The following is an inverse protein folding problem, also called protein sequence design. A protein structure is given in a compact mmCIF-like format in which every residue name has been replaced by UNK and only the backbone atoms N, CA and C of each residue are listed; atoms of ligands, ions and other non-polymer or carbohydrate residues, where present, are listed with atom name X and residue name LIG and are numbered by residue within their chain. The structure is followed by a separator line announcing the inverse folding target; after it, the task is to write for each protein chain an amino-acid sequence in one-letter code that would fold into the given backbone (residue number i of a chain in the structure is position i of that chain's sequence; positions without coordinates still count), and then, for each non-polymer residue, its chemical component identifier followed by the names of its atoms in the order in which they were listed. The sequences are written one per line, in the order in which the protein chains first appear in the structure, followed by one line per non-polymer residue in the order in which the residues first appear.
data_IF_126293601305
#
_entry.id   IF_126293601305
#
_cell.length_a   1.000
_cell.length_b   1.000
_cell.length_c   1.000
_cell.angle_alpha   90.00
_cell.angle_beta   90.00
_cell.angle_gamma   90.00
#
_symmetry.space_group_name_H-M   'P 1'
#
loop_
_entity.id
_entity.type
_entity.pdbx_description
1 polymer ?
#
# COMPACT_ATOMS: atom_id res chain seq x y z
N UNK A 1 5.71 -7.25 6.87
CA UNK A 1 6.61 -8.03 5.15
C UNK A 1 6.48 -6.67 4.07
N UNK A 2 5.37 -5.86 3.88
CA UNK A 2 5.69 -4.92 3.04
C UNK A 2 6.84 -3.53 3.46
N UNK A 3 6.59 -3.40 4.69
CA UNK A 3 7.28 -2.86 5.24
C UNK A 3 8.83 -3.23 4.97
N UNK A 4 9.17 -4.52 4.97
CA UNK A 4 11.15 -4.69 5.56
C UNK A 4 11.56 -4.39 3.65
N UNK A 5 10.66 -4.64 2.75
CA UNK A 5 10.79 -4.03 1.88
C UNK A 5 11.01 -2.44 1.17
N UNK A 6 10.06 -1.95 1.77
CA UNK A 6 9.69 -0.37 2.07
C UNK A 6 11.06 0.23 2.48
N UNK A 7 11.46 -0.30 3.64
CA UNK A 7 12.24 0.19 4.18
C UNK A 7 13.99 0.11 4.36
N UNK A 8 14.02 -1.12 3.44
CA UNK A 8 15.22 -1.68 2.84
C UNK A 8 15.52 -2.68 4.26
N UNK A 9 15.04 -3.12 4.89
CA UNK A 9 15.15 -4.03 5.77
C UNK A 9 15.47 -5.67 5.82
N UNK A 10 16.15 -6.12 6.67
CA UNK A 10 16.12 -7.29 6.98
C UNK A 10 15.32 -8.59 7.25
N UNK A 11 15.02 -9.34 6.17
CA UNK A 11 13.75 -10.34 6.28
C UNK A 11 14.13 -11.05 7.64
N UNK A 12 15.21 -11.51 7.96
CA UNK A 12 16.01 -12.39 9.22
C UNK A 12 14.89 -12.29 10.52
N UNK A 13 14.10 -12.04 11.24
CA UNK A 13 13.47 -11.62 11.84
C UNK A 13 11.62 -11.81 11.93
N UNK A 14 11.81 -11.87 11.04
CA UNK A 14 9.74 -11.90 10.56
C UNK A 14 9.48 -12.91 9.93
N UNK A 15 10.19 -13.24 8.79
CA UNK A 15 9.69 -14.30 7.77
C UNK A 15 10.35 -15.46 8.33
N UNK A 16 11.02 -15.94 9.45
CA UNK A 16 12.06 -16.87 9.44
C UNK A 16 13.25 -16.62 8.43
N UNK A 17 13.67 -15.68 8.33
CA UNK A 17 14.60 -15.76 7.06
C UNK A 17 14.04 -15.67 5.71
N UNK A 18 15.81 -15.53 4.79
CA UNK A 18 15.40 -16.02 3.30
C UNK A 18 15.54 -14.54 2.46
N UNK A 19 15.95 -14.65 1.04
CA UNK A 19 16.42 -13.21 0.57
C UNK A 19 14.71 -12.63 0.25
N UNK A 20 15.06 -11.41 -0.38
CA UNK A 20 13.69 -10.70 -0.63
C UNK A 20 12.98 -11.22 -1.77
N UNK A 21 13.34 -12.19 -2.64
CA UNK A 21 13.07 -13.09 -3.70
C UNK A 21 12.15 -13.92 -2.84
N UNK A 22 12.92 -14.67 -1.91
CA UNK A 22 11.76 -15.96 -1.60
C UNK A 22 10.54 -15.07 -0.59
N UNK A 23 10.88 -13.84 -0.06
CA UNK A 23 9.90 -13.19 1.06
C UNK A 23 8.61 -12.42 -0.48
N UNK A 24 8.96 -12.44 -1.18
CA UNK A 24 8.29 -11.49 -2.67
C UNK A 24 7.34 -12.77 -2.95
N UNK A 25 7.80 -13.91 -3.17
CA UNK A 25 7.01 -15.18 -3.71
C UNK A 25 5.58 -15.56 -2.21
N UNK A 26 6.21 -14.98 -1.09
CA UNK A 26 5.28 -15.81 0.03
C UNK A 26 4.07 -14.69 0.37
N UNK A 27 3.96 -13.16 -0.52
CA UNK A 27 2.76 -12.20 -0.47
C UNK A 27 1.47 -13.09 -1.05
N UNK A 28 1.14 -13.26 -1.64
CA UNK A 28 0.38 -13.71 -2.03
C UNK A 28 -0.76 -14.85 -1.62
N UNK A 29 0.36 -15.54 -0.38
CA UNK A 29 0.17 -16.81 0.06
C UNK A 29 -0.47 -15.95 1.54
N UNK A 30 0.20 -15.21 1.86
CA UNK A 30 -0.05 -14.82 3.03
C UNK A 30 -1.66 -13.70 3.03
N UNK A 31 -2.00 -13.01 1.46
CA UNK A 31 -2.99 -12.15 1.43
C UNK A 31 -3.96 -13.07 1.37
N UNK A 32 -3.75 -14.79 0.48
CA UNK A 32 -4.64 -15.76 0.55
C UNK A 32 -5.39 -16.10 2.07
N UNK A 33 -4.72 -16.03 3.04
CA UNK A 33 -4.83 -16.42 3.92
C UNK A 33 -5.62 -15.11 4.97
N UNK A 34 -5.24 -13.85 4.54
CA UNK A 34 -6.08 -12.97 5.24
C UNK A 34 -7.84 -13.04 3.91
N UNK A 35 -7.95 -13.68 2.79
CA UNK A 35 -8.60 -13.78 2.03
C UNK A 35 -9.27 -14.77 2.37
N UNK A 36 -9.03 -15.22 3.10
CA UNK A 36 -9.56 -16.84 3.82
C UNK A 36 -10.23 -16.43 4.98
N UNK A 37 -10.11 -15.37 5.78
CA UNK A 37 -10.46 -14.96 6.90
C UNK A 37 -12.03 -14.28 6.64
N UNK A 38 -11.27 -12.89 5.98
CA UNK A 38 -12.93 -11.77 5.34
C UNK A 38 -13.94 -12.64 4.63
N UNK A 39 -13.54 -13.65 3.67
CA UNK A 39 -14.23 -14.29 2.94
C UNK A 39 -15.39 -15.15 3.81
N UNK A 40 -14.87 -16.22 5.01
CA UNK A 40 -15.95 -17.03 5.69
C UNK A 40 -16.44 -16.49 6.64
N UNK A 41 -15.80 -14.91 7.46
CA UNK A 41 -16.38 -14.17 8.30
C UNK A 41 -17.64 -13.28 7.91
N UNK A 42 -17.48 -12.88 6.48
CA UNK A 42 -18.08 -12.01 5.88
C UNK A 42 -18.06 -10.83 5.92
N UNK A 43 -17.07 -10.41 6.51
CA UNK A 43 -16.60 -8.89 6.52
C UNK A 43 -16.20 -7.95 6.28
N UNK A 44 -16.05 -8.06 4.57
CA UNK A 44 -15.99 -7.69 3.25
C UNK A 44 -16.14 -5.72 3.41
N UNK A 45 -17.82 -6.19 3.51
CA UNK A 45 -18.40 -4.40 3.47
C UNK A 45 -18.22 -4.13 4.37
N UNK A 46 -18.08 -4.57 5.55
CA UNK A 46 -17.84 -4.17 6.61
C UNK A 46 -16.23 -2.94 6.60
N UNK A 47 -15.03 -3.91 6.01
CA UNK A 47 -13.89 -3.49 6.13
C UNK A 47 -13.37 -2.77 5.08
N UNK A 48 -14.65 -2.63 4.36
CA UNK A 48 -14.14 -1.34 2.69
C UNK A 48 -15.18 -0.35 3.63
N UNK A 49 -16.43 -0.31 4.52
CA UNK A 49 -16.73 0.74 4.89
C UNK A 49 -15.45 1.64 5.97
N UNK A 50 -15.14 0.88 7.13
CA UNK A 50 -13.98 0.91 7.68
C UNK A 50 -12.65 1.78 7.00
N UNK A 51 -12.37 1.29 5.66
CA UNK A 51 -11.57 1.96 4.83
C UNK A 51 -12.06 2.89 4.44
N UNK A 52 -13.05 3.68 3.70
CA UNK A 52 -14.15 4.62 3.51
C UNK A 52 -14.14 5.90 4.67
N UNK A 53 -14.23 5.15 6.06
CA UNK A 53 -14.49 5.91 7.51
C UNK A 53 -12.91 6.29 7.28
N UNK A 54 -12.05 5.59 7.35
CA UNK A 54 -10.66 5.80 7.43
C UNK A 54 -9.95 7.10 6.47
N UNK A 55 -10.11 7.33 5.68
CA UNK A 55 -10.29 8.26 4.27
C UNK A 55 -10.47 9.31 4.54
N UNK A 56 -11.64 9.23 5.32
CA UNK A 56 -12.93 10.21 6.17
C UNK A 56 -12.97 10.98 6.72
N UNK A 57 -11.51 10.55 8.15
CA UNK A 57 -11.05 11.20 9.00
C UNK A 57 -10.87 12.55 9.13
N UNK A 58 -11.17 13.20 10.23
CA UNK A 58 -11.10 14.68 10.26
C UNK A 58 -9.11 14.67 10.58
N UNK A 59 -8.75 15.78 10.09
CA UNK A 59 -7.32 15.78 10.10
C UNK A 59 -6.46 15.69 11.40
N UNK A 60 -7.09 16.16 12.43
CA UNK A 60 -6.65 16.17 13.81
C UNK A 60 -6.75 14.63 13.83
N UNK A 61 -7.79 13.51 13.84
CA UNK A 61 -7.94 12.30 13.72
C UNK A 61 -6.89 11.47 12.76
N UNK A 62 -6.58 11.71 11.27
CA UNK A 62 -5.60 11.57 10.76
C UNK A 62 -4.24 11.87 11.26
N UNK A 63 -3.46 12.22 12.08
CA UNK A 63 -2.47 12.34 13.07
C UNK A 63 -2.33 11.29 13.55
N UNK A 64 -3.05 11.36 14.96
CA UNK A 64 -3.44 10.61 15.53
C UNK A 64 -3.30 9.34 14.95
N UNK A 65 -4.17 8.89 13.89
CA UNK A 65 -4.40 7.69 13.68
C UNK A 65 -3.05 6.87 13.00
N UNK A 66 -2.08 7.68 12.64
CA UNK A 66 -0.66 7.43 11.99
C UNK A 66 0.23 6.98 12.96
N UNK A 67 -0.35 6.59 14.77
CA UNK A 67 0.64 5.83 15.69
C UNK A 67 -0.17 4.60 15.81
N UNK A 68 -1.34 4.55 15.27
CA UNK A 68 -2.24 3.20 15.63
C UNK A 68 -1.50 1.93 14.64
N UNK A 69 -1.84 0.73 15.41
CA UNK A 69 -2.32 -0.12 14.44
C UNK A 69 -2.88 -0.27 13.25
N UNK A 70 -4.09 -0.07 13.52
CA UNK A 70 -4.77 0.37 12.11
C UNK A 70 -4.67 1.70 11.47
N UNK A 71 -3.04 2.23 11.16
CA UNK A 71 -2.85 3.14 10.40
C UNK A 71 -2.87 3.18 9.23
N UNK A 72 -2.03 3.88 8.59
CA UNK A 72 -2.19 3.91 7.02
C UNK A 72 -1.68 2.77 6.17
N UNK A 73 -0.66 2.37 6.85
CA UNK A 73 -0.11 0.95 6.21
C UNK A 73 -0.80 -0.40 6.11
N UNK A 74 -1.81 -0.42 7.24
CA UNK A 74 -2.40 -1.34 7.46
C UNK A 74 -3.66 -1.19 6.38
N UNK A 75 -4.20 -0.03 6.83
CA UNK A 75 -5.27 0.07 5.23
C UNK A 75 -5.15 -0.01 4.23
N UNK A 76 -3.82 0.49 3.81
CA UNK A 76 -2.99 0.02 2.33
C UNK A 76 -2.93 -1.22 2.26
N UNK A 77 -2.82 -2.11 3.07
CA UNK A 77 -2.30 -3.73 2.53
C UNK A 77 -3.98 -4.17 2.86
N UNK A 78 -4.91 -3.62 4.00
CA UNK A 78 -5.91 -3.85 3.57
C UNK A 78 -7.11 -4.00 2.11
N UNK A 79 -6.82 -2.81 1.57
CA UNK A 79 -6.61 -2.39 0.19
C UNK A 79 -7.22 -3.75 -0.37
N UNK A 80 -6.02 -4.40 -0.60
CA UNK A 80 -5.53 -5.76 -1.25
C UNK A 80 -6.86 -6.50 -1.58
N UNK A 81 -6.90 -6.74 -0.07
CA UNK A 81 -8.09 -7.84 -0.21
C UNK A 81 -9.84 -7.15 -0.34
N UNK A 82 -9.97 -5.85 -0.33
CA UNK A 82 -11.20 -5.41 0.16
C UNK A 82 -11.64 -4.48 -1.12
N UNK A 83 -10.49 -4.18 -2.03
CA UNK A 83 -10.66 -3.03 -2.97
C UNK A 83 -10.43 -3.60 -4.30
N UNK A 84 -11.47 -3.74 -5.26
CA UNK A 84 -11.29 -4.05 -6.55
C UNK A 84 -9.89 -3.55 -7.35
N UNK A 85 -9.62 -4.00 -8.12
CA UNK A 85 -8.45 -3.27 -9.33
C UNK A 85 -9.16 -2.07 -9.74
N UNK A 86 -10.49 -1.78 -10.22
CA UNK A 86 -11.05 -0.36 -10.71
C UNK A 86 -10.83 0.44 -9.38
N UNK A 87 -11.70 -0.19 -7.89
CA UNK A 87 -11.27 0.50 -6.84
C UNK A 87 -10.05 1.42 -6.62
N UNK A 88 -9.15 0.31 -6.77
CA UNK A 88 -8.04 1.11 -5.92
C UNK A 88 -7.25 2.01 -7.01
N UNK A 89 -7.72 2.18 -8.11
CA UNK A 89 -7.25 3.45 -9.12
C UNK A 89 -7.92 4.68 -8.80
N UNK A 90 -8.77 4.69 -8.50
CA UNK A 90 -9.91 5.34 -8.29
C UNK A 90 -9.53 6.23 -6.32
N UNK A 91 -9.29 5.05 -5.36
CA UNK A 91 -8.66 5.31 -4.11
C UNK A 91 -7.66 5.53 -3.56
N UNK A 92 -6.86 5.18 -4.38
CA UNK A 92 -5.05 5.36 -4.08
C UNK A 92 -4.38 6.65 -4.10
N UNK A 93 -4.99 7.52 -4.69
CA UNK A 93 -4.84 8.94 -4.56
C UNK A 93 -4.91 9.08 -3.00
N UNK A 94 -6.09 9.20 -2.56
CA UNK A 94 -6.43 9.01 -0.83
C UNK A 94 -5.25 8.99 0.08
N UNK A 95 -4.83 7.46 -0.42
CA UNK A 95 -4.01 6.58 0.52
C UNK A 95 -2.04 7.35 0.63
N UNK A 96 -2.16 7.77 -0.94
CA UNK A 96 -0.82 8.31 -0.76
C UNK A 96 -0.84 9.65 -0.07
N UNK A 97 -1.96 10.43 0.40
CA UNK A 97 -2.32 11.59 1.15
C UNK A 97 -1.93 10.82 2.65
N UNK A 98 -2.71 9.98 2.99
CA UNK A 98 -2.43 9.44 4.06
C UNK A 98 -0.76 8.80 4.36
N UNK A 99 -0.75 8.45 3.32
CA UNK A 99 1.54 8.00 3.64
C UNK A 99 2.46 9.11 3.38
N UNK A 100 1.73 10.14 2.62
CA UNK A 100 2.76 11.53 2.89
C UNK A 100 2.26 12.24 4.58
N UNK A 101 1.25 12.52 5.27
CA UNK A 101 0.90 12.77 6.73
C UNK A 101 1.59 11.46 7.65
N UNK A 102 1.75 10.18 7.34
CA UNK A 102 2.20 9.53 8.29
C UNK A 102 3.80 9.54 8.21
N UNK A 103 4.37 9.88 6.67
CA UNK A 103 5.39 9.96 6.85
C UNK A 103 5.86 11.46 7.76
N UNK A 104 5.47 12.36 7.59
CA UNK A 104 5.49 13.42 8.17
C UNK A 104 5.37 13.82 9.60
N UNK A 105 4.37 13.22 10.52
CA UNK A 105 4.22 12.77 11.76
C UNK A 105 4.98 11.89 12.30
N UNK A 106 5.37 11.09 11.73
CA UNK A 106 6.34 10.02 12.35
C UNK A 106 7.72 10.78 12.40
N UNK A 107 8.05 11.82 11.61
CA UNK A 107 9.68 12.07 11.96
C UNK A 107 8.99 13.07 12.54
N UNK A 108 8.72 14.18 12.86
CA UNK A 108 8.13 15.34 13.23
C UNK A 108 8.17 14.77 15.02
N UNK A 109 7.44 13.47 14.87
CA UNK A 109 7.11 12.80 16.68
C UNK A 109 7.27 11.47 16.60
N UNK A 110 8.31 10.80 16.53
CA UNK A 110 8.36 9.57 17.09
C UNK A 110 8.10 8.93 17.91
N UNK A 111 7.47 9.47 18.75
CA UNK A 111 6.71 9.26 20.00
C UNK A 111 4.81 9.45 19.84
N UNK A 112 4.64 10.06 19.05
CA UNK A 112 3.10 10.39 18.58
C UNK A 112 2.76 11.90 18.85
N UNK A 113 1.98 12.06 18.23
CA UNK A 113 1.52 13.60 18.29
C UNK A 113 -0.19 13.47 17.68
N UNK A 114 -0.88 14.50 18.27
CA UNK A 114 -2.36 14.26 17.71
C UNK A 114 -2.45 15.64 16.99
N UNK A 115 -1.66 16.63 16.37
CA UNK A 115 -1.32 17.76 15.74
C UNK A 115 0.28 17.62 14.72
N UNK A 116 0.12 18.11 13.69
CA UNK A 116 1.21 18.18 13.36
C UNK A 116 1.90 19.18 13.59
N UNK A 117 3.39 19.03 14.07
CA UNK A 117 3.84 20.68 14.79
C UNK A 117 4.39 21.74 13.49
N UNK A 118 5.10 21.26 12.48
CA UNK A 118 5.18 21.81 11.57
C UNK A 118 4.57 21.43 10.01
N UNK A 119 4.07 21.84 9.43
CA UNK A 119 3.68 21.89 8.01
C UNK A 119 4.50 22.13 6.83
N UNK A 120 5.02 22.56 6.89
CA UNK A 120 6.51 22.55 6.27
C UNK A 120 7.12 21.73 5.40
N UNK A 121 7.16 20.71 3.83
CA UNK A 121 7.04 20.02 3.53
C UNK A 121 9.17 19.49 3.55
N UNK A 122 8.93 18.68 4.17
CA UNK A 122 10.90 17.86 4.24
C UNK A 122 11.53 17.03 2.57
N UNK A 123 12.44 17.12 3.06
CA UNK A 123 13.22 16.00 1.51
C UNK A 123 12.56 14.97 1.98
N UNK A 124 12.66 14.75 0.29
CA UNK A 124 11.99 13.08 -0.29
C UNK A 124 12.05 12.07 0.62
N UNK A 125 13.65 11.98 0.94
CA UNK A 125 13.91 11.05 2.16
C UNK A 125 13.38 10.71 3.32
N UNK A 126 12.36 11.37 3.77
CA UNK A 126 11.40 11.08 4.59
C UNK A 126 10.04 10.33 4.30
N UNK A 127 9.52 10.68 3.25
CA UNK A 127 8.12 10.27 2.84
C UNK A 127 8.86 9.02 1.61
N UNK A 128 9.69 9.09 1.22
CA UNK A 128 10.15 7.77 0.25
C UNK A 128 10.19 6.69 1.42
N UNK A 129 10.44 5.56 1.90
CA UNK A 129 10.16 4.45 2.65
C UNK A 129 8.26 4.08 2.41
N UNK A 130 7.68 5.00 3.06
CA UNK A 130 6.29 4.86 2.62
C UNK A 130 5.77 5.22 1.62
N UNK A 131 6.25 5.77 0.56
CA UNK A 131 5.77 6.02 -0.71
C UNK A 131 5.90 4.41 -1.35
N UNK A 132 6.92 4.23 -1.09
CA UNK A 132 7.63 3.27 -1.67
C UNK A 132 6.73 1.83 -1.45
N UNK A 133 6.57 1.85 -0.09
CA UNK A 133 5.56 0.79 0.77
C UNK A 133 4.32 0.82 -0.74
N UNK A 134 3.80 2.22 -0.71
CA UNK A 134 2.17 1.83 -1.85
C UNK A 134 2.50 1.68 -3.09
N UNK A 135 3.79 1.65 -3.37
CA UNK A 135 4.57 1.21 -4.85
C UNK A 135 4.42 0.21 -4.85
N UNK A 136 4.61 -0.71 -3.79
CA UNK A 136 4.23 -2.33 -3.68
C UNK A 136 3.48 -3.05 -3.95
N UNK A 137 2.26 -1.87 -2.76
CA UNK A 137 0.92 -2.43 -2.95
C UNK A 137 0.52 -1.75 -4.58
N UNK A 138 0.52 -0.88 -5.21
CA UNK A 138 0.58 -0.70 -6.58
C UNK A 138 0.88 -1.81 -7.37
N UNK A 139 2.31 -2.73 -6.99
CA UNK A 139 2.84 -3.39 -7.92
C UNK A 139 1.91 -4.70 -7.58
N UNK A 140 1.70 -5.00 -6.73
CA UNK A 140 0.61 -6.23 -6.60
C UNK A 140 -1.18 -6.29 -7.48
N UNK A 141 -1.37 -4.98 -7.49
CA UNK A 141 -2.25 -4.74 -8.04
C UNK A 141 -2.32 -4.86 -9.66
N UNK A 142 -1.27 -4.42 -10.05
CA UNK A 142 -0.21 -3.84 -11.49
C UNK A 142 0.39 -5.15 -12.41
N UNK A 143 0.44 -6.15 -11.37
CA UNK A 143 1.63 -6.68 -11.72
C UNK A 143 0.83 -8.51 -11.51
N UNK A 144 1.30 -8.27 -10.01
CA UNK A 144 1.08 -9.90 -9.47
C UNK A 144 -0.77 -10.20 -9.77
N UNK A 145 -1.39 -8.90 -9.25
CA UNK A 145 -2.99 -9.26 -9.99
C UNK A 145 -4.08 -8.87 -10.64
N UNK A 146 -2.95 -8.55 -11.96
CA UNK A 146 -3.43 -7.70 -13.09
C UNK A 146 -4.80 -8.69 -13.73
N UNK A 147 -4.00 -9.98 -13.92
CA UNK A 147 -4.88 -11.00 -14.38
C UNK A 147 -6.50 -11.58 -13.80
N UNK A 148 -7.01 -11.06 -12.73
CA UNK A 148 -7.79 -11.37 -11.77
C UNK A 148 -9.39 -10.80 -12.85
N UNK A 149 -9.99 -11.42 -13.35
CA UNK A 149 -11.27 -11.59 -13.60
C UNK A 149 -12.00 -11.20 -12.56
N UNK A 150 -12.77 -10.35 -12.59
CA UNK A 150 -13.79 -9.95 -11.81
C UNK A 150 -14.67 -8.96 -12.19
N UNK A 151 -16.07 -8.96 -12.32
CA UNK A 151 -17.10 -8.64 -13.45
C UNK A 151 -17.80 -7.29 -11.92
N UNK A 152 -17.79 -7.65 -11.10
CA UNK A 152 -17.87 -6.79 -9.74
C UNK A 152 -17.61 -5.99 -9.41
N UNK A 153 -17.19 -5.29 -8.67
CA UNK A 153 -16.51 -4.89 -7.28
C UNK A 153 -16.55 -5.98 -6.01
N UNK A 154 -18.12 -5.98 -6.08
CA UNK A 154 -18.71 -7.23 -4.76
C UNK A 154 -17.86 -8.23 -4.76
N UNK A 155 -17.08 -8.89 -5.85
CA UNK A 155 -16.77 -10.18 -5.81
C UNK A 155 -15.25 -10.20 -5.57
N UNK A 156 -14.33 -9.34 -5.40
CA UNK A 156 -13.31 -9.30 -5.71
C UNK A 156 -12.40 -10.12 -4.84
N UNK A 157 -13.00 -10.28 -3.51
CA UNK A 157 -12.21 -11.00 -2.56
C UNK A 157 -12.32 -12.39 -2.72
N UNK A 158 -12.76 -13.08 -3.22
CA UNK A 158 -13.52 -14.27 -3.78
C UNK A 158 -12.60 -14.05 -4.99
N UNK A 159 -12.92 -13.73 -5.84
CA UNK A 159 -12.21 -14.14 -7.28
C UNK A 159 -10.77 -13.70 -7.21
N UNK A 160 -9.88 -12.85 -6.23
CA UNK A 160 -8.41 -12.74 -5.96
C UNK A 160 -8.52 -14.17 -5.34
N UNK A 161 -8.96 -14.72 -4.42
CA UNK A 161 -8.47 -15.76 -3.63
C UNK A 161 -9.04 -16.81 -3.98
N UNK A 162 -9.76 -17.31 -5.27
CA UNK A 162 -9.84 -17.86 -6.47
C UNK A 162 -8.42 -18.14 -7.11
N UNK A 163 -8.11 -16.85 -7.57
CA UNK A 163 -7.33 -16.55 -8.73
C UNK A 163 -5.58 -17.23 -8.08
N UNK A 164 -5.69 -16.34 -6.94
CA UNK A 164 -4.06 -17.07 -5.89
C UNK A 164 -3.96 -18.59 -5.96
N UNK A 165 -5.17 -19.13 -5.68
CA UNK A 165 -5.25 -21.17 -5.35
C UNK A 165 -5.01 -21.29 -6.68
N UNK A 166 -4.72 -21.00 -8.14
CA UNK A 166 -4.96 -21.26 -9.27
C UNK A 166 -3.71 -21.17 -10.09
N UNK A 167 -2.81 -20.59 -9.87
CA UNK A 167 -1.94 -19.48 -10.32
C UNK A 167 -0.43 -19.58 -9.82
N UNK A 168 -0.29 -20.59 -8.66
CA UNK A 168 1.18 -20.82 -8.28
C UNK A 168 2.06 -20.72 -8.96
N UNK A 169 2.51 -20.94 -10.10
CA UNK A 169 3.91 -21.25 -10.74
C UNK A 169 3.78 -20.03 -11.87
N UNK A 170 3.00 -19.09 -11.94
CA UNK A 170 2.48 -17.82 -12.50
C UNK A 170 3.44 -16.59 -11.38
N UNK A 171 2.49 -16.80 -10.55
CA UNK A 171 2.72 -16.28 -8.76
C UNK A 171 4.27 -16.12 -8.66
N UNK A 172 5.05 -17.33 -8.82
CA UNK A 172 6.53 -17.11 -8.61
C UNK A 172 6.94 -15.86 -9.61
N UNK A 173 6.62 -16.37 -11.32
CA UNK A 173 7.44 -15.64 -12.27
C UNK A 173 6.75 -13.72 -11.94
N UNK A 174 5.48 -13.89 -12.05
CA UNK A 174 5.24 -12.35 -11.35
C UNK A 174 5.76 -12.12 -10.10
N UNK A 175 6.12 -12.69 -8.88
CA UNK A 175 6.70 -12.21 -7.88
C UNK A 175 8.47 -11.99 -8.28
N UNK A 176 8.95 -12.48 -9.39
CA UNK A 176 10.48 -12.35 -9.73
C UNK A 176 10.15 -11.15 -10.66
N UNK A 177 9.43 -10.79 -11.59
CA UNK A 177 9.00 -9.65 -12.31
C UNK A 177 8.62 -8.47 -11.32
N UNK A 178 7.86 -8.32 -10.01
CA UNK A 178 7.46 -7.29 -9.61
C UNK A 178 8.90 -7.19 -8.21
N UNK A 179 9.88 -8.12 -8.06
CA UNK A 179 10.92 -7.40 -7.69
C UNK A 179 11.79 -6.63 -7.87
N UNK A 180 12.13 -7.26 -9.34
CA UNK A 180 12.68 -6.84 -10.35
C UNK A 180 12.38 -4.80 -10.33
N UNK A 181 10.93 -4.72 -10.89
CA UNK A 181 10.23 -3.34 -10.70
C UNK A 181 10.27 -2.80 -10.12
N UNK A 182 10.53 -3.12 -8.52
CA UNK A 182 10.25 -2.14 -7.54
C UNK A 182 12.02 -1.98 -6.77
N UNK A 183 12.52 -2.81 -7.69
CA UNK A 183 14.05 -2.35 -7.48
C UNK A 183 14.70 -1.68 -8.46
N UNK A 184 14.22 -1.84 -9.25
CA UNK A 184 14.66 -0.73 -10.48
C UNK A 184 14.20 0.66 -10.52
N UNK A 185 12.60 0.54 -10.18
CA UNK A 185 11.76 1.84 -10.86
C UNK A 185 11.40 2.33 -9.47
N UNK A 186 11.03 1.46 -8.54
CA UNK A 186 10.61 2.15 -6.67
C UNK A 186 11.13 2.87 -6.33
N UNK A 187 12.22 1.63 -5.84
CA UNK A 187 13.44 2.22 -4.85
C UNK A 187 14.38 3.29 -5.53
N UNK A 188 14.17 3.23 -6.76
CA UNK A 188 15.13 4.66 -7.79
C UNK A 188 15.31 5.63 -7.78
N UNK A 189 13.93 6.54 -7.16
CA UNK A 189 12.91 7.13 -7.52
C UNK A 189 13.78 8.44 -6.60
N UNK A 190 13.77 9.04 -7.12
CA UNK A 190 15.01 10.72 -6.06
C UNK A 190 13.80 11.94 -5.78
N UNK A 191 12.48 11.91 -6.41
CA UNK A 191 11.81 12.86 -5.97
C UNK A 191 9.75 12.69 -5.98
N UNK A 192 9.14 13.05 -5.26
CA UNK A 192 7.76 12.74 -5.16
C UNK A 192 7.26 13.05 -6.73
N UNK A 193 8.14 13.63 -7.41
CA UNK A 193 7.34 13.64 -9.35
C UNK A 193 7.61 12.56 -9.86
N UNK A 194 8.57 11.96 -9.53
CA UNK A 194 9.29 10.84 -10.64
C UNK A 194 8.50 9.63 -9.78
N UNK A 195 8.18 9.47 -8.65
CA UNK A 195 7.32 8.61 -7.85
C UNK A 195 5.43 8.84 -8.74
N UNK A 196 5.55 9.81 -8.84
CA UNK A 196 4.48 9.94 -9.45
C UNK A 196 4.00 9.60 -10.93
N UNK A 197 5.01 10.01 -11.28
CA UNK A 197 5.27 9.66 -12.74
C UNK A 197 4.81 8.36 -12.99
N UNK A 198 6.12 7.27 -12.11
CA UNK A 198 6.23 5.84 -12.30
C UNK A 198 4.72 5.33 -11.89
N UNK A 199 4.09 6.06 -11.32
CA UNK A 199 2.37 5.50 -10.82
C UNK A 199 1.83 5.73 -12.24
N UNK A 200 1.87 6.46 -12.64
CA UNK A 200 1.74 6.21 -14.33
C UNK A 200 0.32 7.14 -14.53
N UNK A 201 -0.13 7.61 -15.85
CA UNK A 201 -1.57 7.94 -16.33
C UNK A 201 -2.60 8.45 -15.38
N UNK A 202 -2.91 7.06 -14.65
CA UNK A 202 -4.32 6.90 -13.95
C UNK A 202 -4.36 7.50 -12.71
N UNK A 203 -2.86 8.51 -12.19
CA UNK A 203 -2.95 9.39 -10.95
C UNK A 203 -3.73 10.55 -11.04
N UNK A 204 -4.76 10.90 -10.37
CA UNK A 204 -5.08 12.06 -10.23
C UNK A 204 -4.57 13.18 -9.70
N UNK A 205 -3.07 12.78 -9.60
CA UNK A 205 -1.84 14.01 -8.87
C UNK A 205 -1.35 14.90 -10.13
N UNK A 206 -1.78 16.50 -10.81
CA UNK A 206 -0.98 16.83 -11.77
C UNK A 206 0.21 17.16 -11.21
N UNK A 207 -0.27 18.14 -9.78
CA UNK A 207 1.14 18.94 -9.62
C UNK A 207 1.38 18.54 -7.88
N UNK A 208 2.32 17.06 -8.21
CA UNK A 208 2.98 16.49 -6.68
C UNK A 208 3.31 17.84 -5.61
N UNK A 209 3.61 18.95 -5.91
CA UNK A 209 4.88 19.71 -4.72
C UNK A 209 3.05 20.41 -4.06
N UNK A 210 1.90 21.14 -4.78
CA UNK A 210 0.66 21.69 -4.30
C UNK A 210 0.17 20.04 -3.56
N UNK A 211 0.47 19.27 -4.14
CA UNK A 211 -0.52 17.65 -3.19
C UNK A 211 -0.01 17.67 -2.03
N UNK A 212 1.15 17.38 -2.12
CA UNK A 212 1.77 17.41 -0.73
C UNK A 212 1.69 18.75 0.11
N UNK A 213 1.36 19.83 -0.25
CA UNK A 213 1.60 20.90 0.12
C UNK A 213 0.09 21.10 1.20
N UNK A 214 -1.03 20.27 0.24
CA UNK A 214 -2.36 20.44 0.56
C UNK A 214 -2.35 19.23 1.63
N UNK A 215 -1.42 17.92 1.62
CA UNK A 215 -1.55 16.72 2.13
C UNK A 215 -1.23 17.30 3.78
N UNK A 216 -0.07 18.36 3.96
CA UNK A 216 0.08 18.47 5.53
C UNK A 216 -0.67 19.67 6.23
#
# INVERSE_FOLDING_TARGET
LLSRFAFERSFSEDSGGGGPQSNMHLIPYLLHMVLYVINTTRCVAREEKNLSNFLEMSPERQVENCFESEGPCYWATMALAVWSHNRWQYGRASLVRRMLILAHARHLSPQGCSTLPDMVPREFAVYRPYLCFLGMVDGLYNIMFKKVACSTDDGWSVALADYIRHNDQLHLELGDKLLRTFEEQVLTCQSFREFCDYMGPMWEIDNPDAFLHEAL
#
